data_IF_836598363603
#
_entry.id   IF_836598363603
#
_cell.length_a   1.000
_cell.length_b   1.000
_cell.length_c   1.000
_cell.angle_alpha   90.00
_cell.angle_beta   90.00
_cell.angle_gamma   90.00
#
_symmetry.space_group_name_H-M   'P 1'
#
loop_
_entity.id
_entity.type
_entity.pdbx_description
1 polymer ?
#
# COMPACT_ATOMS: atom_id res chain seq x y z
N UNK A 1 -12.47 8.83 0.28
CA UNK A 1 -10.89 9.03 0.28
C UNK A 1 -10.72 9.46 1.96
N UNK A 2 -9.95 8.11 2.54
CA UNK A 2 -9.28 8.08 3.82
C UNK A 2 -7.49 7.87 3.80
N UNK A 3 -7.52 8.62 4.64
CA UNK A 3 -6.16 9.55 5.17
C UNK A 3 -5.09 8.96 5.97
N UNK A 4 -4.64 7.78 5.90
CA UNK A 4 -3.88 7.16 7.24
C UNK A 4 -2.17 7.78 7.08
N UNK A 5 -1.53 6.98 7.86
CA UNK A 5 -0.31 6.98 8.04
C UNK A 5 0.34 5.42 7.56
N UNK A 6 0.61 5.15 7.67
CA UNK A 6 2.22 3.59 7.15
C UNK A 6 3.51 3.71 8.01
N UNK A 7 4.06 2.66 8.07
CA UNK A 7 5.50 2.54 8.43
C UNK A 7 6.00 2.88 9.81
N UNK A 8 7.41 2.41 10.16
CA UNK A 8 8.01 3.53 11.35
C UNK A 8 7.73 4.59 11.00
N UNK A 9 8.69 4.64 9.66
CA UNK A 9 8.11 6.69 9.53
C UNK A 9 6.93 7.43 9.38
N UNK A 10 6.29 6.87 9.91
CA UNK A 10 4.57 7.82 9.41
C UNK A 10 4.11 8.04 8.01
N UNK A 11 4.62 7.74 7.12
CA UNK A 11 4.45 7.76 5.42
C UNK A 11 2.93 8.27 5.23
N UNK A 12 2.55 9.35 4.54
CA UNK A 12 1.45 9.55 4.37
C UNK A 12 1.01 8.02 2.97
N UNK A 13 -0.34 7.84 3.63
CA UNK A 13 -1.23 7.55 2.13
C UNK A 13 -2.73 7.97 2.01
N UNK A 14 -3.25 7.66 0.67
CA UNK A 14 -4.53 7.57 0.73
C UNK A 14 -5.45 6.23 -0.22
N UNK A 15 -6.48 6.25 0.60
CA UNK A 15 -7.12 4.75 -0.18
C UNK A 15 -8.59 5.51 -0.11
N UNK A 16 -9.11 4.34 -1.03
CA UNK A 16 -10.26 4.47 -1.49
C UNK A 16 -11.47 3.88 -0.12
N UNK A 17 -10.93 2.81 0.57
CA UNK A 17 -11.91 2.22 1.78
C UNK A 17 -10.58 2.12 2.73
N UNK A 18 -11.25 1.89 4.07
CA UNK A 18 -10.39 1.47 5.18
C UNK A 18 -9.61 0.41 5.15
N UNK A 19 -8.02 -0.13 5.33
CA UNK A 19 -7.85 -1.20 5.27
C UNK A 19 -6.77 -0.90 5.92
N UNK A 20 -6.20 -2.35 6.76
CA UNK A 20 -5.32 -2.63 7.87
C UNK A 20 -3.97 -2.57 7.36
N UNK A 21 -2.96 -1.77 7.75
CA UNK A 21 -1.64 -2.06 7.02
C UNK A 21 -0.40 -2.22 8.41
N UNK A 22 -1.03 -2.95 9.47
CA UNK A 22 -0.13 -2.81 10.83
C UNK A 22 0.95 -4.00 10.52
N UNK A 23 1.39 -4.89 9.88
CA UNK A 23 2.25 -5.46 9.20
C UNK A 23 3.64 -4.32 8.62
N UNK A 24 2.73 -3.51 8.29
CA UNK A 24 4.05 -2.22 7.77
C UNK A 24 4.29 -1.76 9.09
N UNK A 25 4.04 -1.78 10.28
CA UNK A 25 4.42 -0.54 11.45
C UNK A 25 5.87 -0.58 11.79
N UNK A 26 6.29 -1.54 11.80
CA UNK A 26 7.96 -1.84 12.02
C UNK A 26 8.96 -1.62 10.87
N UNK A 27 8.69 -1.01 9.68
CA UNK A 27 9.22 -1.00 8.29
C UNK A 27 9.28 0.02 8.12
N UNK A 28 10.34 1.04 7.12
CA UNK A 28 10.55 2.34 7.13
C UNK A 28 10.17 2.30 5.23
N UNK A 29 8.84 2.80 5.08
CA UNK A 29 8.16 3.32 4.24
C UNK A 29 9.02 4.56 3.27
N UNK A 30 9.84 4.47 1.96
CA UNK A 30 9.85 5.56 1.28
C UNK A 30 8.86 6.01 0.17
N UNK A 31 8.47 5.52 -0.49
CA UNK A 31 7.63 5.75 -1.56
C UNK A 31 6.00 4.84 -1.46
N UNK A 32 5.29 5.43 -1.56
CA UNK A 32 4.00 5.18 -2.29
C UNK A 32 3.27 4.76 -3.50
N UNK A 33 3.00 3.95 -4.02
CA UNK A 33 2.42 4.03 -5.28
C UNK A 33 0.34 3.62 -4.99
N UNK A 34 -0.44 4.68 -5.26
CA UNK A 34 -1.93 4.58 -4.41
C UNK A 34 -2.80 4.60 -5.73
N UNK A 35 -2.07 5.07 -6.63
CA UNK A 35 -3.33 5.06 -7.80
C UNK A 35 -2.96 4.10 -9.26
N UNK A 36 -2.72 2.95 -9.06
CA UNK A 36 -2.49 2.07 -10.30
C UNK A 36 -4.23 1.73 -10.52
N UNK A 37 -3.84 0.76 -11.97
CA UNK A 37 -4.85 0.67 -12.64
C UNK A 37 -5.74 -1.09 -12.06
N UNK A 38 -4.33 -1.69 -11.65
CA UNK A 38 -4.65 -3.17 -11.76
C UNK A 38 -5.01 -4.13 -10.12
N UNK A 39 -5.41 -2.96 -9.49
CA UNK A 39 -6.56 -3.43 -8.02
C UNK A 39 -5.03 -3.77 -6.73
N UNK A 40 -3.80 -2.74 -7.04
CA UNK A 40 -2.96 -3.45 -6.50
C UNK A 40 -2.61 -1.84 -5.52
N UNK A 41 -1.86 -1.64 -4.21
CA UNK A 41 -1.19 -0.77 -3.96
C UNK A 41 0.34 -1.08 -3.70
N UNK A 42 1.27 -0.76 -4.12
CA UNK A 42 2.92 -0.83 -4.05
C UNK A 42 3.39 0.24 -3.43
N UNK A 43 4.58 -0.28 -2.53
CA UNK A 43 5.27 0.24 -1.52
C UNK A 43 6.84 0.06 -2.23
N UNK A 44 7.89 1.34 -1.79
CA UNK A 44 9.24 1.13 -1.50
C UNK A 44 9.97 0.70 -0.20
N UNK A 45 10.10 -0.15 0.39
CA UNK A 45 10.74 -0.34 1.81
C UNK A 45 11.98 -0.64 2.39
N UNK A 46 12.50 -0.24 3.04
CA UNK A 46 13.42 -0.47 3.50
C UNK A 46 13.83 -1.38 4.47
N UNK A 47 14.23 -2.87 4.13
CA UNK A 47 14.10 -3.60 5.39
C UNK A 47 15.97 -4.17 5.68
N UNK A 48 16.00 -4.64 6.73
CA UNK A 48 17.60 -4.78 7.50
C UNK A 48 18.65 -3.68 6.12
N UNK A 49 18.17 -2.53 5.53
CA UNK A 49 19.52 -1.76 4.95
C UNK A 49 19.38 -1.92 3.72
N UNK A 50 18.34 -2.89 3.26
CA UNK A 50 18.37 -3.32 1.67
C UNK A 50 17.13 -2.73 1.45
N UNK A 51 16.51 -1.63 -0.05
CA UNK A 51 15.41 -1.41 -0.39
C UNK A 51 14.64 -2.54 -1.29
N UNK A 52 13.17 -2.93 -0.89
CA UNK A 52 12.77 -3.75 -1.58
C UNK A 52 11.63 -2.78 -2.24
N UNK A 53 10.78 -3.36 -3.22
CA UNK A 53 9.53 -3.21 -4.23
C UNK A 53 8.87 -4.53 -3.46
N UNK A 54 7.14 -4.10 -2.77
CA UNK A 54 6.28 -4.70 -2.40
C UNK A 54 4.96 -4.28 -3.36
N UNK A 55 4.39 -4.93 -3.96
CA UNK A 55 3.40 -5.05 -4.43
C UNK A 55 2.09 -6.15 -3.88
N UNK A 56 1.31 -5.27 -3.31
CA UNK A 56 -0.27 -5.87 -2.44
C UNK A 56 -1.56 -5.28 -2.91
N UNK A 57 -1.74 -7.05 -3.64
CA UNK A 57 -3.47 -6.92 -4.02
C UNK A 57 -4.30 -7.69 -3.34
N UNK A 58 -5.20 -6.41 -2.80
CA UNK A 58 -5.88 -6.87 -1.40
C UNK A 58 -6.23 -5.76 -0.98
N UNK A 59 -6.00 -4.17 -1.25
CA UNK A 59 -6.39 -3.05 -0.91
C UNK A 59 -7.51 -2.40 -1.48
N UNK A 60 -8.16 -1.59 -1.47
CA UNK A 60 -8.88 -0.59 -2.53
C UNK A 60 -7.71 0.22 -2.54
N UNK A 61 -7.40 0.56 -3.99
CA UNK A 61 -6.73 1.74 -3.90
C UNK A 61 -7.56 2.69 -4.78
N UNK A 62 -7.42 4.32 -5.13
CA UNK A 62 -7.85 5.43 -5.73
C UNK A 62 -8.33 4.84 -6.97
N UNK A 63 -8.06 4.31 -7.83
CA UNK A 63 -8.45 4.18 -9.20
C UNK A 63 -8.95 2.92 -9.61
N UNK A 64 -8.83 1.26 -8.94
CA UNK A 64 -9.42 0.42 -8.76
C UNK A 64 -10.77 0.23 -8.65
N UNK A 65 -12.00 0.19 -9.77
CA UNK A 65 -13.24 -0.01 -10.10
C UNK A 65 -13.51 -1.44 -9.92
N UNK A 66 -12.95 -2.63 -9.52
CA UNK A 66 -13.20 -4.04 -10.27
C UNK A 66 -13.50 -4.56 -8.53
N UNK A 67 -13.54 -5.65 -8.99
CA UNK A 67 -13.71 -6.76 -7.43
C UNK A 67 -12.10 -6.74 -7.26
N UNK A 68 -11.85 -6.77 -5.62
CA UNK A 68 -10.75 -6.80 -5.16
C UNK A 68 -10.09 -8.54 -5.41
N UNK A 69 -11.14 -9.20 -5.09
CA UNK A 69 -10.74 -10.86 -5.77
C UNK A 69 -10.24 -11.14 -6.86
N UNK A 70 -10.24 -10.30 -7.87
CA UNK A 70 -9.81 -10.61 -9.55
C UNK A 70 -8.31 -9.80 -8.96
N UNK A 71 -7.92 -9.23 -8.52
CA UNK A 71 -6.41 -8.81 -8.51
C UNK A 71 -5.85 -9.96 -7.41
N UNK A 72 -6.33 -10.78 -6.86
CA UNK A 72 -5.45 -11.19 -5.65
C UNK A 72 -4.42 -12.73 -6.63
N UNK A 73 -5.42 -12.90 -7.94
CA UNK A 73 -5.13 -14.18 -8.65
C UNK A 73 -3.56 -14.60 -8.46
#
# INVERSE_FOLDING_TARGET
>A
MINITIGKNQYPITLAEEHNFDWLKDVEVFTVFDQQDSGNISFGIIQNGQRYFLKYAGARNLEYKGNVEDAIQ
#
